data_IF_937842998359
#
_entry.id   IF_937842998359
#
_cell.length_a   1.000
_cell.length_b   1.000
_cell.length_c   1.000
_cell.angle_alpha   90.00
_cell.angle_beta   90.00
_cell.angle_gamma   90.00
#
_symmetry.space_group_name_H-M   'P 1'
#
loop_
_entity.id
_entity.type
_entity.pdbx_description
1 polymer ?
#
# COMPACT_ATOMS: atom_id res chain seq x y z
N UNK A 1 1.24 49.62 -27.18
CA UNK A 1 1.59 50.66 -26.64
C UNK A 1 1.61 50.64 -24.93
N UNK A 2 2.04 50.25 -24.35
CA UNK A 2 4.03 49.72 -23.85
C UNK A 2 3.81 48.60 -23.05
N UNK A 3 5.22 48.02 -23.44
CA UNK A 3 5.85 47.20 -22.61
C UNK A 3 6.37 47.32 -21.16
N UNK A 4 6.13 46.63 -19.53
CA UNK A 4 7.06 46.79 -18.98
C UNK A 4 8.17 45.81 -19.50
N UNK A 5 9.40 45.86 -19.37
CA UNK A 5 10.35 45.30 -19.05
C UNK A 5 10.91 45.60 -18.09
N UNK A 6 11.53 44.56 -16.88
CA UNK A 6 12.50 45.11 -15.69
C UNK A 6 13.51 44.25 -15.86
N UNK A 7 15.06 44.95 -16.23
CA UNK A 7 16.42 44.17 -16.39
C UNK A 7 16.52 43.71 -14.80
N UNK A 8 17.26 42.26 -14.48
CA UNK A 8 18.69 42.01 -14.56
C UNK A 8 19.61 42.40 -13.78
N UNK A 9 19.67 42.05 -12.57
CA UNK A 9 21.75 42.14 -12.15
C UNK A 9 22.02 40.82 -11.35
N UNK A 10 22.68 40.14 -12.15
CA UNK A 10 23.61 39.44 -11.92
C UNK A 10 25.00 40.17 -10.77
N UNK A 11 25.42 38.77 -9.98
CA UNK A 11 26.63 38.83 -8.99
C UNK A 11 26.75 37.94 -8.31
N UNK A 12 27.23 36.69 -8.59
CA UNK A 12 28.55 36.49 -8.25
C UNK A 12 29.42 37.10 -6.81
N UNK A 13 30.52 36.69 -5.44
CA UNK A 13 30.68 35.02 -5.45
C UNK A 13 31.49 35.23 -4.38
N UNK A 14 31.85 33.85 -3.74
CA UNK A 14 32.94 33.51 -3.10
C UNK A 14 33.06 33.93 -1.22
N UNK A 15 32.82 32.47 -0.79
CA UNK A 15 33.56 32.32 0.82
C UNK A 15 33.77 31.33 0.92
N UNK A 16 34.87 30.38 0.72
CA UNK A 16 35.85 29.63 1.30
C UNK A 16 35.29 29.50 3.03
N UNK A 17 35.32 27.95 3.54
CA UNK A 17 36.39 26.98 3.47
C UNK A 17 36.08 26.84 4.86
N UNK A 18 36.83 25.56 5.30
CA UNK A 18 37.00 24.73 6.55
C UNK A 18 35.37 24.00 6.94
N UNK A 19 35.49 22.87 6.89
CA UNK A 19 35.60 21.93 7.86
C UNK A 19 34.60 20.46 7.14
N UNK A 20 35.87 19.99 7.19
CA UNK A 20 35.99 18.54 6.25
C UNK A 20 36.92 17.49 7.30
N UNK A 21 36.49 17.29 8.52
CA UNK A 21 37.37 16.26 9.52
C UNK A 21 36.52 15.97 10.49
N UNK A 22 35.53 15.97 10.76
CA UNK A 22 34.34 15.96 11.96
C UNK A 22 33.92 14.05 11.69
N UNK A 23 33.70 13.55 10.42
CA UNK A 23 32.80 13.04 9.87
C UNK A 23 33.65 11.29 10.55
N UNK A 24 34.77 11.02 10.07
CA UNK A 24 35.29 9.75 10.05
C UNK A 24 35.19 9.00 11.81
N UNK A 25 35.43 9.85 12.56
CA UNK A 25 35.74 9.42 14.33
C UNK A 25 34.22 9.07 14.82
N UNK A 26 33.08 9.34 14.50
CA UNK A 26 31.81 9.51 14.68
C UNK A 26 31.52 7.69 14.36
N UNK A 27 32.11 6.97 12.88
CA UNK A 27 31.15 6.19 12.77
C UNK A 27 32.35 5.08 14.06
N UNK A 28 33.45 5.29 14.16
CA UNK A 28 34.65 4.17 14.52
C UNK A 28 34.27 3.76 16.24
N UNK A 29 33.21 4.56 16.30
CA UNK A 29 32.79 4.41 17.80
C UNK A 29 31.69 3.31 18.05
N UNK A 30 30.68 3.40 16.74
CA UNK A 30 29.31 2.72 16.56
C UNK A 30 29.64 1.16 16.54
N UNK A 31 30.90 0.85 16.02
CA UNK A 31 30.52 -0.43 15.49
C UNK A 31 31.45 -1.17 16.54
N UNK A 32 32.26 -0.76 17.24
CA UNK A 32 32.63 -1.31 18.75
C UNK A 32 31.34 -1.74 20.09
N UNK A 33 30.75 -0.53 19.80
CA UNK A 33 29.28 -0.92 21.27
C UNK A 33 28.74 -1.99 20.33
N UNK A 34 28.40 -2.25 18.96
CA UNK A 34 27.54 -3.19 18.50
C UNK A 34 28.27 -5.06 18.38
N UNK A 35 29.42 -4.64 18.42
CA UNK A 35 30.23 -6.42 18.28
C UNK A 35 30.10 -6.65 20.01
N UNK A 36 30.25 -6.18 20.91
CA UNK A 36 30.27 -6.65 22.53
C UNK A 36 28.76 -7.23 22.82
N UNK A 37 27.70 -6.39 22.15
CA UNK A 37 26.21 -7.11 22.67
C UNK A 37 25.78 -8.74 22.29
N UNK A 38 26.46 -9.36 20.87
CA UNK A 38 26.25 -10.42 20.40
C UNK A 38 26.93 -11.57 20.87
N UNK A 39 27.67 -11.68 21.49
CA UNK A 39 28.66 -12.76 22.33
C UNK A 39 27.80 -13.13 23.63
N UNK A 40 26.93 -12.32 24.25
CA UNK A 40 26.42 -12.98 25.36
C UNK A 40 25.03 -13.75 25.78
N UNK A 41 24.48 -13.97 24.53
CA UNK A 41 23.13 -14.32 23.99
C UNK A 41 23.22 -16.13 23.84
N UNK A 42 24.14 -16.56 23.40
CA UNK A 42 24.40 -17.81 23.10
C UNK A 42 24.65 -18.70 24.05
N UNK A 43 24.70 -18.28 25.58
CA UNK A 43 25.06 -19.00 26.68
C UNK A 43 23.78 -19.58 27.60
N UNK A 44 22.80 -19.56 27.34
CA UNK A 44 21.85 -20.21 28.28
C UNK A 44 20.62 -20.65 27.11
N UNK A 45 20.07 -22.30 27.19
CA UNK A 45 19.87 -22.94 28.14
C UNK A 45 18.43 -23.79 27.51
N UNK A 46 18.98 -25.26 27.34
CA UNK A 46 17.50 -25.82 26.94
C UNK A 46 17.44 -26.59 26.07
N UNK A 47 17.87 -27.88 25.45
CA UNK A 47 16.89 -29.16 25.42
C UNK A 47 15.31 -28.86 25.69
N UNK A 48 14.49 -28.96 24.53
CA UNK A 48 13.24 -29.37 24.96
C UNK A 48 12.56 -29.93 23.54
N UNK A 49 12.53 -31.28 23.30
CA UNK A 49 11.82 -32.26 22.52
C UNK A 49 10.47 -31.87 22.37
N UNK A 50 9.42 -30.95 21.96
CA UNK A 50 8.50 -31.00 21.44
C UNK A 50 7.84 -30.52 20.01
N UNK A 51 7.60 -31.30 19.62
CA UNK A 51 7.06 -30.58 18.17
C UNK A 51 5.74 -29.10 18.43
N UNK A 52 6.33 -28.06 18.04
CA UNK A 52 4.91 -27.29 17.82
C UNK A 52 4.10 -27.35 17.27
N UNK A 53 2.92 -27.87 17.57
CA UNK A 53 1.79 -27.84 17.02
C UNK A 53 1.71 -26.31 15.89
N UNK A 54 2.10 -26.47 14.84
CA UNK A 54 1.83 -25.24 13.81
C UNK A 54 0.40 -24.77 14.41
N UNK A 55 0.10 -23.61 15.27
CA UNK A 55 -0.82 -22.65 15.37
C UNK A 55 0.04 -21.72 13.98
N UNK A 56 -0.81 -21.60 13.03
CA UNK A 56 -0.42 -20.36 12.10
C UNK A 56 -0.97 -19.34 12.70
N UNK A 57 -0.76 -18.39 12.50
CA UNK A 57 -1.12 -16.98 13.44
C UNK A 57 -2.02 -16.44 12.64
N UNK A 58 -3.22 -15.58 13.80
CA UNK A 58 -4.20 -15.50 13.10
C UNK A 58 -4.41 -14.00 12.07
N UNK A 59 -3.03 -13.96 11.01
CA UNK A 59 -3.07 -12.86 9.96
C UNK A 59 -3.94 -13.76 8.45
N UNK A 60 -4.07 -14.91 8.33
CA UNK A 60 -4.91 -15.79 6.89
C UNK A 60 -6.21 -14.93 7.22
N UNK A 61 -7.21 -15.39 8.60
CA UNK A 61 -8.20 -14.98 8.80
C UNK A 61 -8.32 -13.52 8.70
N UNK A 62 -7.48 -12.63 9.25
CA UNK A 62 -7.88 -11.53 9.22
C UNK A 62 -7.49 -10.97 7.82
N UNK A 63 -6.29 -11.29 7.13
CA UNK A 63 -6.62 -10.77 5.60
C UNK A 63 -7.90 -11.06 4.74
N UNK A 64 -8.51 -12.15 4.80
CA UNK A 64 -9.41 -12.54 3.96
C UNK A 64 -10.77 -11.70 4.55
N UNK A 65 -10.89 -11.54 5.91
CA UNK A 65 -11.89 -10.55 6.36
C UNK A 65 -11.51 -9.23 5.90
N UNK A 66 -10.90 -8.56 5.18
CA UNK A 66 -10.24 -7.35 4.93
C UNK A 66 -10.45 -7.39 3.26
N UNK A 67 -10.63 -8.13 2.84
CA UNK A 67 -11.02 -8.55 1.10
C UNK A 67 -12.15 -8.78 1.25
N UNK A 68 -13.39 -9.28 2.05
CA UNK A 68 -14.63 -9.51 1.69
C UNK A 68 -15.29 -8.18 2.15
N UNK A 69 -14.67 -7.87 3.14
CA UNK A 69 -15.19 -6.18 3.26
C UNK A 69 -14.82 -5.24 2.29
N UNK A 70 -13.74 -5.27 1.85
CA UNK A 70 -13.13 -4.71 0.23
C UNK A 70 -14.39 -4.58 -0.51
N UNK A 71 -14.43 -6.29 -1.19
CA UNK A 71 -15.48 -6.85 -2.06
C UNK A 71 -16.47 -6.07 -1.77
N UNK A 72 -17.32 -6.28 -0.55
CA UNK A 72 -18.65 -5.86 -0.10
C UNK A 72 -18.57 -4.42 -0.55
N UNK A 73 -18.08 -3.48 0.12
CA UNK A 73 -17.65 -1.88 -0.37
C UNK A 73 -17.28 -1.16 -1.64
N UNK A 74 -16.80 -2.32 -2.44
CA UNK A 74 -16.95 -2.57 -4.06
C UNK A 74 -17.88 -2.56 -4.51
N UNK A 75 -18.73 -3.75 -4.27
CA UNK A 75 -20.43 -3.90 -4.70
C UNK A 75 -21.63 -3.11 -4.59
N UNK A 76 -21.20 -2.08 -2.99
CA UNK A 76 -22.32 -1.37 -2.81
C UNK A 76 -22.15 0.43 -3.88
N UNK A 77 -20.94 0.47 -3.93
CA UNK A 77 -20.25 1.16 -4.74
C UNK A 77 -20.68 1.36 -6.33
N UNK A 78 -21.11 0.24 -6.34
CA UNK A 78 -21.44 -0.78 -7.95
C UNK A 78 -22.80 -0.42 -7.96
N UNK A 79 -23.71 -0.72 -7.04
CA UNK A 79 -25.10 -0.41 -6.83
C UNK A 79 -25.37 1.26 -6.89
N UNK A 80 -24.94 2.18 -6.02
CA UNK A 80 -24.93 3.30 -6.47
C UNK A 80 -24.50 4.12 -7.32
N UNK A 81 -23.44 3.56 -8.35
CA UNK A 81 -23.30 3.75 -9.65
C UNK A 81 -24.25 3.59 -10.50
N UNK A 82 -24.81 1.92 -10.34
CA UNK A 82 -26.16 1.95 -11.13
C UNK A 82 -27.51 3.07 -11.02
N UNK A 83 -27.78 3.17 -9.48
CA UNK A 83 -28.93 4.24 -9.55
C UNK A 83 -28.71 5.73 -10.01
N UNK A 84 -27.12 6.12 -9.82
CA UNK A 84 -26.57 7.36 -10.72
C UNK A 84 -26.74 7.47 -12.20
N UNK A 85 -26.93 6.31 -12.78
CA UNK A 85 -27.02 6.16 -14.02
C UNK A 85 -25.58 6.18 -14.76
N UNK A 86 -24.58 5.65 -13.76
CA UNK A 86 -22.84 5.73 -14.14
C UNK A 86 -22.36 4.48 -14.60
N UNK A 87 -22.93 3.72 -15.54
CA UNK A 87 -22.91 2.49 -15.88
C UNK A 87 -21.66 1.66 -16.12
N UNK A 88 -20.79 2.80 -16.83
CA UNK A 88 -19.28 2.84 -16.82
C UNK A 88 -18.76 2.14 -15.59
N UNK A 89 -18.71 2.81 -14.75
CA UNK A 89 -17.83 2.93 -13.47
C UNK A 89 -18.43 2.04 -12.12
N UNK A 90 -19.91 2.02 -12.56
CA UNK A 90 -20.51 0.41 -11.93
C UNK A 90 -20.04 -0.70 -12.59
N UNK A 91 -19.57 -0.45 -13.96
CA UNK A 91 -18.97 -2.00 -13.98
C UNK A 91 -17.53 -2.03 -13.99
N UNK A 92 -16.64 -1.40 -13.44
CA UNK A 92 -15.38 -1.30 -12.70
C UNK A 92 -15.56 -1.33 -11.38
N UNK A 93 -16.20 -1.00 -10.58
CA UNK A 93 -16.77 -1.59 -9.34
C UNK A 93 -17.13 -2.79 -9.24
N UNK A 94 -18.26 -3.23 -9.93
CA UNK A 94 -18.25 -5.10 -10.14
C UNK A 94 -17.45 -5.21 -10.17
N UNK A 95 -16.47 -5.21 -11.30
CA UNK A 95 -15.54 -5.88 -11.43
C UNK A 95 -14.37 -6.47 -10.23
N UNK A 96 -14.72 -5.08 -9.48
CA UNK A 96 -13.55 -5.56 -8.64
C UNK A 96 -13.78 -5.84 -7.18
N UNK A 97 -14.92 -6.15 -7.04
CA UNK A 97 -16.14 -6.74 -6.20
C UNK A 97 -15.75 -8.25 -6.70
N UNK A 98 -16.06 -8.22 -7.99
CA UNK A 98 -15.97 -10.10 -8.17
C UNK A 98 -14.18 -10.35 -8.11
N UNK A 99 -13.31 -9.38 -8.44
CA UNK A 99 -11.94 -9.70 -8.25
C UNK A 99 -11.63 -9.82 -6.47
N UNK A 100 -12.18 -9.61 -5.78
CA UNK A 100 -11.76 -9.30 -4.15
C UNK A 100 -12.94 -10.31 -3.41
N UNK A 101 -13.99 -10.64 -3.81
CA UNK A 101 -14.62 -11.37 -3.14
C UNK A 101 -13.90 -13.03 -2.48
N UNK A 102 -14.24 -13.23 -1.49
CA UNK A 102 -14.18 -14.19 -0.61
C UNK A 102 -14.78 -14.90 -0.79
N UNK A 103 -16.57 -14.44 -0.49
CA UNK A 103 -17.73 -15.48 -0.77
C UNK A 103 -18.34 -15.70 -2.40
N UNK A 104 -18.60 -16.81 -2.24
CA UNK A 104 -18.62 -17.10 -3.92
C UNK A 104 -20.42 -16.74 -3.69
N UNK A 105 -21.17 -16.65 -2.80
CA UNK A 105 -22.43 -15.46 -3.13
C UNK A 105 -22.29 -14.41 -3.59
N UNK A 106 -21.52 -13.55 -2.94
CA UNK A 106 -20.93 -12.10 -3.32
C UNK A 106 -20.12 -11.87 -4.69
N UNK A 107 -19.47 -13.16 -5.03
CA UNK A 107 -18.60 -13.21 -6.65
C UNK A 107 -19.99 -13.06 -7.42
N UNK A 108 -20.85 -14.22 -7.22
CA UNK A 108 -22.20 -14.62 -8.28
C UNK A 108 -23.01 -13.24 -8.23
N UNK A 109 -23.16 -12.45 -7.31
CA UNK A 109 -23.68 -11.47 -7.60
C UNK A 109 -22.89 -10.03 -8.23
N UNK A 110 -21.90 -10.08 -8.15
CA UNK A 110 -21.23 -8.96 -8.52
C UNK A 110 -20.79 -9.28 -9.99
N UNK A 111 -20.50 -10.17 -10.04
CA UNK A 111 -20.35 -10.60 -12.06
C UNK A 111 -22.03 -10.15 -12.82
N UNK A 112 -22.99 -10.43 -11.72
CA UNK A 112 -24.42 -10.20 -12.34
C UNK A 112 -24.84 -8.73 -12.30
N UNK A 113 -24.02 -8.09 -11.42
CA UNK A 113 -24.21 -6.09 -11.59
C UNK A 113 -23.73 -5.90 -12.27
N UNK A 114 -22.10 -6.76 -13.02
CA UNK A 114 -21.72 -6.41 -14.08
C UNK A 114 -22.03 -6.09 -15.32
N UNK A 115 -22.64 -7.78 -15.37
CA UNK A 115 -23.61 -8.32 -16.91
C UNK A 115 -24.21 -7.14 -16.81
N UNK A 116 -25.15 -6.82 -16.31
CA UNK A 116 -26.38 -5.25 -16.12
C UNK A 116 -26.08 -4.86 -16.68
N UNK A 117 -24.76 -4.02 -15.66
CA UNK A 117 -24.02 -2.52 -16.55
C UNK A 117 -23.74 -2.58 -18.21
N UNK A 118 -23.03 -3.84 -18.48
CA UNK A 118 -22.66 -3.96 -19.51
C UNK A 118 -23.88 -4.13 -20.85
N UNK A 119 -24.58 -4.56 -20.55
CA UNK A 119 -26.25 -5.06 -21.29
C UNK A 119 -26.38 -3.50 -21.57
N UNK A 120 -26.59 -2.50 -20.34
CA UNK A 120 -27.22 -1.31 -20.60
C UNK A 120 -26.28 -0.52 -21.10
N UNK A 121 -24.85 -0.20 -20.77
CA UNK A 121 -23.36 0.28 -21.92
C UNK A 121 -24.15 -0.15 -22.99
N UNK A 122 -24.24 -1.25 -23.79
CA UNK A 122 -24.68 -2.02 -24.95
C UNK A 122 -25.89 -1.45 -25.79
N UNK A 123 -26.69 -0.99 -24.97
CA UNK A 123 -28.10 -0.58 -25.59
C UNK A 123 -28.30 0.69 -25.89
N UNK A 124 -27.32 1.43 -25.05
CA UNK A 124 -26.84 3.38 -25.32
C UNK A 124 -26.38 3.79 -26.30
N UNK A 125 -25.39 2.99 -26.74
CA UNK A 125 -24.61 2.89 -28.05
C UNK A 125 -25.12 2.56 -29.49
#
# INVERSE_FOLDING_TARGET
>A
MWRKKADLTCGKQLGSGWQMVVLPLLLLKIVLVALAGVMVLLSAGGCSLLPPKHEEPPRQSAGLKALDEHAWSCYERGLEYMDQSRYELARQQFSLAASSAVSKTLYEDALDGMHRAEQIIRQQR
#
